data_IF_266474272569
#
_entry.id   IF_266474272569
#
_cell.length_a   1.000
_cell.length_b   1.000
_cell.length_c   1.000
_cell.angle_alpha   90.00
_cell.angle_beta   90.00
_cell.angle_gamma   90.00
#
_symmetry.space_group_name_H-M   'P 1'
#
loop_
_entity.id
_entity.type
_entity.pdbx_description
1 polymer ?
#
# COMPACT_ATOMS: atom_id res chain seq x y z
N UNK A 1 -5.07 2.51 -21.96
CA UNK A 1 -4.63 1.78 -21.02
C UNK A 1 -4.64 2.63 -19.85
N UNK A 2 -5.36 2.82 -18.45
CA UNK A 2 -5.48 3.33 -17.33
C UNK A 2 -4.41 3.12 -16.33
N UNK A 3 -4.34 2.02 -16.25
CA UNK A 3 -3.97 1.40 -15.22
C UNK A 3 -3.00 -0.51 -15.42
N UNK A 4 -2.41 -0.51 -15.21
CA UNK A 4 -1.52 -1.94 -15.27
C UNK A 4 -1.95 -2.92 -13.95
N UNK A 5 -1.79 -4.35 -14.24
CA UNK A 5 -2.09 -5.14 -13.08
C UNK A 5 -0.74 -5.61 -12.50
N UNK A 6 -0.32 -5.82 -11.59
CA UNK A 6 1.50 -6.33 -10.97
C UNK A 6 1.06 -6.59 -9.86
N UNK A 7 2.20 -7.89 -9.31
CA UNK A 7 2.02 -8.34 -7.82
C UNK A 7 3.18 -7.20 -7.16
N UNK A 8 3.15 -7.08 -5.80
CA UNK A 8 4.11 -6.03 -5.00
C UNK A 8 4.86 -6.88 -5.03
N UNK A 9 6.18 -6.47 -4.56
CA UNK A 9 7.48 -6.71 -4.69
C UNK A 9 7.99 -7.17 -2.66
N UNK A 10 7.95 -8.27 -2.55
CA UNK A 10 8.22 -8.18 -1.20
C UNK A 10 9.45 -7.83 -0.51
N UNK A 11 9.57 -7.58 0.60
CA UNK A 11 10.54 -6.97 1.33
C UNK A 11 10.87 -7.80 2.81
N UNK A 12 12.55 -7.94 2.38
CA UNK A 12 12.94 -9.38 3.39
C UNK A 12 12.48 -8.85 5.08
N UNK A 13 12.38 -9.62 6.23
CA UNK A 13 12.45 -9.42 7.63
C UNK A 13 11.68 -7.82 7.82
N UNK A 14 10.10 -8.25 7.67
CA UNK A 14 9.69 -6.61 7.77
C UNK A 14 9.29 -6.50 9.47
N UNK A 15 9.67 -5.67 10.10
CA UNK A 15 8.94 -5.26 11.46
C UNK A 15 8.44 -3.84 11.54
N UNK A 16 6.89 -3.59 12.65
CA UNK A 16 6.12 -2.73 12.37
C UNK A 16 7.17 -1.64 13.29
N UNK A 17 7.05 -0.54 12.93
CA UNK A 17 7.77 0.79 12.98
C UNK A 17 6.89 1.43 14.19
N UNK A 18 5.41 1.86 13.64
CA UNK A 18 4.15 2.65 14.47
C UNK A 18 2.98 2.33 13.55
N UNK A 19 1.86 2.51 14.50
CA UNK A 19 0.34 2.72 13.73
C UNK A 19 -0.23 3.74 14.04
N UNK A 20 -0.98 4.45 13.73
CA UNK A 20 -1.45 5.69 13.93
C UNK A 20 -3.02 5.06 14.10
N UNK A 21 -3.57 5.32 15.15
CA UNK A 21 -5.29 4.54 15.83
C UNK A 21 -6.21 5.19 15.25
N UNK A 22 -5.83 7.08 14.77
CA UNK A 22 -6.58 7.51 13.70
C UNK A 22 -6.86 7.37 12.72
N UNK A 23 -6.03 6.94 12.25
CA UNK A 23 -5.94 6.07 10.62
C UNK A 23 -6.46 5.44 10.26
N UNK A 24 -6.30 4.26 11.17
CA UNK A 24 -7.23 2.90 11.84
C UNK A 24 -8.62 3.34 11.89
N UNK A 25 -9.29 4.10 12.27
CA UNK A 25 -10.90 4.36 12.51
C UNK A 25 -11.35 4.85 11.73
N UNK A 26 -10.91 5.23 10.57
CA UNK A 26 -11.37 6.04 8.79
C UNK A 26 -11.34 4.57 8.33
N UNK A 27 -10.50 3.67 8.50
CA UNK A 27 -10.87 1.84 8.27
C UNK A 27 -12.20 1.43 9.02
N UNK A 28 -12.94 2.17 9.63
CA UNK A 28 -13.85 1.30 10.70
C UNK A 28 -12.94 0.39 11.92
N UNK A 29 -11.97 0.15 12.04
CA UNK A 29 -11.26 -0.45 13.46
C UNK A 29 -11.65 0.34 14.46
N UNK A 30 -11.72 -0.67 15.59
CA UNK A 30 -11.72 0.00 16.60
C UNK A 30 -9.78 -0.65 17.74
N UNK A 31 -9.67 0.59 18.45
CA UNK A 31 -8.89 0.06 19.44
C UNK A 31 -8.60 -1.08 19.57
N UNK A 32 -9.30 -2.49 20.01
CA UNK A 32 -8.96 -3.71 20.13
C UNK A 32 -8.82 -4.61 19.23
N UNK A 33 -9.63 -4.28 18.11
CA UNK A 33 -8.82 -4.66 16.51
C UNK A 33 -8.00 -4.53 15.89
N UNK A 34 -7.42 -3.64 16.30
CA UNK A 34 -6.14 -2.86 16.13
C UNK A 34 -4.63 -3.57 17.18
N UNK A 35 -5.32 -3.78 18.01
CA UNK A 35 -4.36 -4.38 19.03
C UNK A 35 -4.49 -5.52 18.85
N UNK A 36 -5.52 -6.52 18.50
CA UNK A 36 -5.21 -7.43 18.09
C UNK A 36 -4.25 -8.03 16.51
N UNK A 37 -4.50 -6.68 16.18
CA UNK A 37 -4.27 -7.19 14.35
C UNK A 37 -2.58 -6.87 14.13
N UNK A 38 -1.56 -6.09 15.12
CA UNK A 38 -0.56 -5.85 15.00
C UNK A 38 0.49 -7.02 15.53
N UNK A 39 -0.45 -7.66 16.70
CA UNK A 39 -0.02 -9.12 17.16
C UNK A 39 0.36 -10.33 16.01
N UNK A 40 -0.44 -9.93 14.81
CA UNK A 40 -0.81 -11.10 13.94
C UNK A 40 0.48 -10.44 13.01
N UNK A 41 1.33 -11.43 12.67
CA UNK A 41 2.39 -11.67 11.41
C UNK A 41 1.83 -11.51 10.32
N UNK A 42 0.36 -11.79 9.35
CA UNK A 42 -0.16 -11.63 8.37
C UNK A 42 -0.61 -9.95 8.09
N UNK A 43 -0.45 -9.37 9.74
CA UNK A 43 -0.74 -7.77 9.16
C UNK A 43 -0.19 -7.01 8.40
N UNK A 44 1.88 -7.67 9.19
CA UNK A 44 2.67 -6.77 8.44
C UNK A 44 3.36 -7.19 6.84
N UNK A 45 2.66 -8.73 6.55
CA UNK A 45 2.94 -8.72 5.86
C UNK A 45 1.74 -8.25 4.26
N UNK A 46 0.91 -7.78 4.75
CA UNK A 46 -0.39 -7.81 3.58
C UNK A 46 -0.13 -5.85 3.60
N UNK A 47 0.66 -5.47 4.20
CA UNK A 47 1.17 -3.72 3.88
C UNK A 47 2.32 -3.39 3.58
N UNK A 48 3.21 -4.40 3.59
CA UNK A 48 4.55 -4.61 2.86
C UNK A 48 4.73 -5.10 1.46
N UNK A 49 3.57 -6.07 0.99
CA UNK A 49 3.06 -6.60 -0.02
C UNK A 49 3.86 -8.11 -0.37
N UNK A 50 4.02 -8.34 1.41
CA UNK A 50 4.68 -10.03 1.39
C UNK A 50 3.34 -11.16 0.86
N UNK A 51 2.52 -10.65 1.28
CA UNK A 51 0.90 -11.12 1.00
C UNK A 51 -0.37 -10.22 0.56
N UNK A 52 -1.00 -11.01 -0.35
CA UNK A 52 -2.14 -9.98 -1.22
C UNK A 52 -3.08 -10.64 -0.91
N UNK A 53 -4.40 -10.26 0.10
CA UNK A 53 -5.31 -10.90 0.87
C UNK A 53 -6.19 -11.12 -0.56
N UNK A 54 -7.50 -12.04 -0.92
CA UNK A 54 -8.10 -12.80 -1.68
C UNK A 54 -9.22 -11.61 -1.96
N UNK A 55 -8.97 -10.55 -1.48
CA UNK A 55 -10.28 -9.46 -1.97
C UNK A 55 -9.94 -8.61 -2.55
N UNK A 56 -7.95 -8.33 -2.30
CA UNK A 56 -7.47 -7.05 -3.01
C UNK A 56 -6.97 -7.81 -4.86
N UNK A 57 -6.94 -6.57 -5.81
CA UNK A 57 -6.55 -6.39 -6.96
C UNK A 57 -5.29 -5.39 -7.16
N UNK A 58 -4.17 -5.43 -6.85
CA UNK A 58 -3.18 -4.24 -7.33
C UNK A 58 -2.71 -3.78 -8.29
N UNK A 59 -2.71 -2.75 -8.72
CA UNK A 59 -2.57 -2.00 -9.63
C UNK A 59 -1.64 -0.57 -10.16
N UNK A 60 -1.24 0.04 -10.71
CA UNK A 60 -0.29 0.65 -11.10
C UNK A 60 -1.33 1.54 -11.71
N UNK A 61 -1.27 2.51 -11.25
CA UNK A 61 -1.95 3.84 -12.68
C UNK A 61 -0.97 4.70 -13.26
N UNK A 62 -1.29 5.11 -14.70
CA UNK A 62 -0.11 5.73 -15.50
C UNK A 62 -1.33 7.57 -15.47
N UNK A 63 -0.41 8.10 -15.44
CA UNK A 63 -0.81 9.43 -15.54
C UNK A 63 0.65 10.40 -16.08
N UNK A 64 0.37 11.48 -15.88
CA UNK A 64 1.23 12.33 -16.69
C UNK A 64 1.14 14.01 -15.81
N UNK A 65 1.79 14.96 -16.36
CA UNK A 65 2.22 16.20 -15.30
C UNK A 65 3.30 17.25 -15.88
N UNK A 66 3.38 18.04 -15.65
CA UNK A 66 4.49 19.11 -15.65
C UNK A 66 5.34 19.36 -14.34
N UNK A 67 6.65 18.96 -14.45
CA UNK A 67 7.39 18.88 -13.75
C UNK A 67 8.37 20.20 -13.41
N UNK A 68 8.94 21.18 -13.08
CA UNK A 68 9.59 22.32 -13.05
C UNK A 68 9.19 23.21 -14.35
N UNK A 69 8.06 23.05 -14.57
CA UNK A 69 7.28 23.74 -15.57
C UNK A 69 7.61 23.72 -16.83
N UNK A 70 8.04 22.66 -17.30
CA UNK A 70 8.09 21.43 -18.67
C UNK A 70 7.51 20.53 -18.54
N UNK A 71 6.69 19.73 -19.60
CA UNK A 71 5.74 18.83 -19.93
C UNK A 71 6.66 17.51 -19.43
N UNK A 72 6.67 16.22 -18.40
CA UNK A 72 7.70 15.22 -18.28
C UNK A 72 7.35 14.13 -18.94
N UNK A 73 6.37 13.90 -19.79
CA UNK A 73 5.91 12.80 -20.31
C UNK A 73 4.60 11.94 -19.92
N UNK A 74 4.75 10.79 -19.93
CA UNK A 74 4.42 9.61 -18.86
C UNK A 74 5.00 9.27 -17.28
N UNK A 75 4.22 9.53 -16.93
CA UNK A 75 4.54 9.20 -14.86
C UNK A 75 3.76 8.02 -14.99
N UNK A 76 3.75 7.73 -13.80
CA UNK A 76 2.84 6.66 -13.10
C UNK A 76 3.41 6.63 -11.26
N UNK A 77 2.56 5.23 -11.44
CA UNK A 77 2.91 4.74 -9.72
C UNK A 77 3.90 4.25 -10.14
N UNK A 78 5.14 4.20 -10.07
CA UNK A 78 6.60 3.71 -10.47
C UNK A 78 7.09 3.02 -8.91
N UNK A 79 6.40 2.85 -7.95
CA UNK A 79 7.29 2.59 -6.76
C UNK A 79 6.22 2.47 -5.44
N UNK A 80 4.74 2.10 -5.75
CA UNK A 80 3.43 2.15 -5.25
C UNK A 80 2.71 1.19 -6.24
N UNK A 81 2.08 0.04 -5.27
CA UNK A 81 1.40 -0.92 -6.04
C UNK A 81 0.50 -1.14 -4.60
#
# INVERSE_FOLDING_TARGET
MFFTRLPPTPLPSPYLVSVAPAAAALLGWNETDLQDAVKDPAFIDSFVGNAVPDWADPLATVYSGHQFGVWAGQLGDGRAI
#
